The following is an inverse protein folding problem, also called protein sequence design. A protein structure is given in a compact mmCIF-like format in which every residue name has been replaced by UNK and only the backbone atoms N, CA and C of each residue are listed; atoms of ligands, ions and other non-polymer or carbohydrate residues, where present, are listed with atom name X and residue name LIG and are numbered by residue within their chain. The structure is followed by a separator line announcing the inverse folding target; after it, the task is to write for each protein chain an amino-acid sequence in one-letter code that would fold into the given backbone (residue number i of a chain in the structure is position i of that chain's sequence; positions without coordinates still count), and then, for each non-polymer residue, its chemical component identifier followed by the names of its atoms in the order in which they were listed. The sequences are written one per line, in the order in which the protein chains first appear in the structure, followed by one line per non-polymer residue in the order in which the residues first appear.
data_IF_411392517945
#
_entry.id   IF_411392517945
#
_cell.length_a   1.000
_cell.length_b   1.000
_cell.length_c   1.000
_cell.angle_alpha   90.00
_cell.angle_beta   90.00
_cell.angle_gamma   90.00
#
_symmetry.space_group_name_H-M   'P 1'
#
loop_
_entity.id
_entity.type
_entity.pdbx_description
1 polymer ?
#
# COMPACT_ATOMS: atom_id res chain seq x y z
N UNK A 1 -7.59 -15.07 -20.69
CA UNK A 1 -8.46 -13.79 -20.50
C UNK A 1 -8.00 -12.64 -21.18
N UNK A 2 -8.68 -11.95 -22.26
CA UNK A 2 -8.14 -11.05 -22.98
C UNK A 2 -9.48 -9.77 -22.34
N UNK A 3 -9.11 -9.00 -21.37
CA UNK A 3 -10.16 -7.67 -21.37
C UNK A 3 -9.97 -7.12 -22.16
N UNK A 4 -10.35 -5.94 -22.54
CA UNK A 4 -10.44 -4.61 -22.94
C UNK A 4 -9.37 -3.88 -22.00
N UNK A 5 -8.99 -3.64 -20.42
CA UNK A 5 -8.21 -3.01 -19.83
C UNK A 5 -6.82 -3.72 -20.02
N UNK A 6 -6.33 -4.76 -19.87
CA UNK A 6 -5.63 -5.46 -20.58
C UNK A 6 -4.58 -5.38 -21.47
N UNK A 7 -5.27 -5.23 -22.95
CA UNK A 7 -4.98 -4.78 -24.21
C UNK A 7 -4.30 -2.96 -23.95
N UNK A 8 -4.92 -2.38 -23.31
CA UNK A 8 -4.49 -0.44 -22.77
C UNK A 8 -3.21 -0.83 -22.28
N UNK A 9 -3.16 -1.70 -21.28
CA UNK A 9 -1.87 -1.41 -21.03
C UNK A 9 -0.81 -1.82 -21.72
N UNK A 10 -1.17 -3.02 -22.77
CA UNK A 10 0.22 -3.60 -23.68
C UNK A 10 0.51 -2.02 -24.44
N UNK A 11 -0.95 -1.54 -24.76
CA UNK A 11 -0.73 -0.17 -25.69
C UNK A 11 0.36 0.87 -25.42
N UNK A 12 -0.31 0.97 -24.18
CA UNK A 12 0.53 2.38 -23.17
C UNK A 12 2.36 2.04 -23.30
N UNK A 13 2.31 0.94 -23.10
CA UNK A 13 4.36 0.07 -22.58
C UNK A 13 4.29 0.26 -24.46
N UNK A 14 3.54 -0.31 -25.17
CA UNK A 14 4.21 -0.32 -26.87
C UNK A 14 4.69 0.81 -27.51
N UNK A 15 3.61 2.40 -26.92
CA UNK A 15 3.67 3.77 -27.38
C UNK A 15 5.47 3.93 -26.20
N UNK A 16 5.81 3.16 -25.65
CA UNK A 16 6.77 4.07 -24.30
C UNK A 16 6.53 4.78 -23.57
N UNK A 17 4.90 5.02 -22.64
CA UNK A 17 4.61 5.67 -21.90
C UNK A 17 5.23 4.98 -20.68
N UNK A 18 5.08 3.88 -20.41
CA UNK A 18 5.40 2.79 -19.44
C UNK A 18 7.02 2.43 -20.11
N UNK A 19 7.78 2.12 -19.16
CA UNK A 19 9.01 1.71 -19.57
C UNK A 19 8.53 -0.94 -19.57
N UNK A 20 7.92 -0.72 -18.46
CA UNK A 20 6.92 -1.54 -18.49
C UNK A 20 5.73 -1.56 -17.56
N UNK A 21 5.01 -2.95 -17.77
CA UNK A 21 3.56 -2.96 -17.32
C UNK A 21 3.84 -2.84 -15.17
N UNK A 22 5.02 -3.22 -15.38
CA UNK A 22 5.05 -3.44 -13.33
C UNK A 22 5.60 -1.99 -12.82
N UNK A 23 5.83 -0.97 -13.87
CA UNK A 23 5.74 0.21 -13.44
C UNK A 23 4.63 0.66 -13.79
N UNK A 24 3.68 0.52 -14.87
CA UNK A 24 2.11 1.31 -14.86
C UNK A 24 1.25 0.53 -13.38
N UNK A 25 1.39 -0.77 -13.48
CA UNK A 25 0.71 -0.79 -12.45
C UNK A 25 1.11 -0.24 -10.91
N UNK A 26 2.35 -0.35 -10.68
CA UNK A 26 3.11 0.54 -9.55
C UNK A 26 1.88 2.19 -9.73
N UNK A 27 2.26 2.56 -10.67
CA UNK A 27 1.43 3.98 -10.83
C UNK A 27 0.02 3.89 -10.44
N UNK A 28 -0.35 3.18 -11.37
CA UNK A 28 -1.89 2.73 -10.88
C UNK A 28 -2.27 2.42 -9.40
N UNK A 29 -1.15 1.51 -8.94
CA UNK A 29 -1.82 1.41 -7.47
C UNK A 29 -1.46 2.29 -6.63
N UNK A 30 -0.68 3.45 -6.81
CA UNK A 30 -0.11 4.87 -6.29
C UNK A 30 -1.21 5.63 -6.31
N UNK A 31 -1.65 5.82 -7.50
CA UNK A 31 -2.84 6.73 -7.87
C UNK A 31 -4.44 5.78 -7.05
N UNK A 32 -4.46 4.47 -7.19
CA UNK A 32 -5.44 3.99 -6.29
C UNK A 32 -5.58 4.08 -4.92
N UNK A 33 -4.43 4.39 -4.43
CA UNK A 33 -4.40 4.08 -2.89
C UNK A 33 -4.46 6.05 -2.16
N UNK A 34 -4.14 6.65 -3.23
CA UNK A 34 -4.02 8.38 -3.10
C UNK A 34 -5.63 8.56 -2.62
N UNK A 35 -6.87 7.79 -4.00
CA UNK A 35 -8.24 8.22 -4.24
C UNK A 35 -9.02 7.29 -3.14
N UNK A 36 -8.29 6.17 -2.49
CA UNK A 36 -8.97 5.03 -1.85
C UNK A 36 -8.10 4.41 -0.05
N UNK A 37 -8.22 6.03 0.31
CA UNK A 37 -7.53 5.99 1.23
C UNK A 37 -8.01 5.04 2.52
N UNK A 38 -9.27 4.68 2.27
CA UNK A 38 -9.77 3.51 3.15
C UNK A 38 -9.24 2.15 2.58
N UNK A 39 -8.87 1.77 1.55
CA UNK A 39 -8.22 0.52 0.86
C UNK A 39 -6.69 0.61 1.08
N UNK A 40 -6.24 1.47 0.92
CA UNK A 40 -4.53 1.88 1.81
C UNK A 40 -4.90 1.67 3.19
N UNK A 41 -5.36 1.96 4.14
CA UNK A 41 -5.64 1.97 5.55
C UNK A 41 -5.78 0.59 5.58
N UNK A 42 -6.48 -0.50 4.65
CA UNK A 42 -7.13 -2.08 4.87
C UNK A 42 -5.64 -2.85 4.45
N UNK A 43 -5.05 -2.33 3.33
CA UNK A 43 -3.37 -2.88 3.12
C UNK A 43 -3.12 -2.38 4.17
N UNK A 44 -2.71 -1.95 4.57
CA UNK A 44 -1.53 -1.26 5.92
C UNK A 44 -2.27 -2.35 7.11
N UNK A 45 -3.76 -2.31 7.31
CA UNK A 45 -3.65 -3.32 8.42
C UNK A 45 -3.29 -4.37 8.24
N UNK A 46 -3.28 -5.28 6.94
CA UNK A 46 -2.99 -6.79 6.52
C UNK A 46 -1.62 -6.35 6.71
N UNK A 47 -1.00 -6.04 5.85
CA UNK A 47 0.88 -5.93 6.13
C UNK A 47 1.14 -5.67 7.53
N UNK A 48 0.55 -4.74 8.47
CA UNK A 48 0.91 -5.00 9.84
C UNK A 48 0.31 -6.33 10.87
N UNK A 49 -0.41 -7.17 10.26
CA UNK A 49 -0.63 -8.47 10.76
C UNK A 49 0.70 -9.28 10.36
N UNK A 50 1.34 -9.12 9.56
CA UNK A 50 1.88 -10.25 8.59
C UNK A 50 3.47 -10.00 8.87
N UNK A 51 4.01 -8.74 8.70
CA UNK A 51 5.35 -8.20 8.69
C UNK A 51 5.59 -7.20 9.89
N UNK A 52 6.83 -7.20 10.15
CA UNK A 52 7.72 -6.73 11.64
C UNK A 52 7.46 -5.44 10.91
N UNK A 53 6.74 -4.65 11.80
CA UNK A 53 6.47 -3.31 11.59
C UNK A 53 6.30 -2.68 12.70
N UNK A 54 6.44 -1.39 12.38
CA UNK A 54 6.14 -0.40 14.20
C UNK A 54 4.98 -0.16 13.76
N UNK A 55 4.03 0.95 14.67
CA UNK A 55 2.65 1.40 14.74
C UNK A 55 3.25 2.72 14.30
N UNK A 56 4.58 3.50 14.07
CA UNK A 56 4.91 4.78 13.62
C UNK A 56 5.05 4.74 11.86
N UNK A 57 5.11 3.60 11.41
CA UNK A 57 5.63 2.98 10.09
C UNK A 57 4.21 3.02 9.63
N UNK A 58 3.46 2.11 10.59
CA UNK A 58 1.77 1.94 9.55
C UNK A 58 1.33 3.20 9.72
N UNK A 59 1.42 4.01 10.35
CA UNK A 59 0.87 5.46 10.12
C UNK A 59 0.81 6.17 9.21
N UNK A 60 2.57 5.98 9.17
CA UNK A 60 3.02 7.03 8.21
C UNK A 60 2.93 6.45 6.55
N UNK A 61 2.77 4.98 6.33
CA UNK A 61 2.45 4.06 5.42
C UNK A 61 0.36 4.38 4.59
N UNK A 62 -0.24 4.33 6.13
CA UNK A 62 -1.67 4.65 6.01
C UNK A 62 -1.65 6.00 5.68
N UNK A 63 -1.11 7.13 6.09
CA UNK A 63 -1.12 8.45 6.07
C UNK A 63 -2.03 9.26 6.54
N UNK A 64 -2.09 8.74 8.18
CA UNK A 64 -2.43 9.20 8.90
C UNK A 64 -2.17 9.07 10.14
N UNK A 65 -2.77 9.30 11.44
CA UNK A 65 -1.88 9.87 12.80
C UNK A 65 -1.33 8.54 13.72
N UNK A 66 -0.95 8.40 14.04
CA UNK A 66 -0.56 7.04 15.27
C UNK A 66 -1.52 6.94 15.90
N UNK A 67 -2.62 7.64 15.91
CA UNK A 67 -3.84 7.51 17.18
C UNK A 67 -4.59 6.77 16.34
N UNK A 68 -5.11 7.53 15.30
CA UNK A 68 -5.55 6.98 14.10
C UNK A 68 -5.82 5.24 13.76
N UNK A 69 -4.20 5.35 13.54
CA UNK A 69 -3.87 3.58 12.97
C UNK A 69 -4.17 2.53 14.62
N UNK A 70 -3.88 3.04 15.53
CA UNK A 70 -4.39 2.13 16.36
C UNK A 70 -5.43 1.91 16.46
N UNK A 71 -6.75 2.55 16.19
CA UNK A 71 -8.03 2.52 16.43
C UNK A 71 -8.39 1.98 15.42
N UNK A 72 -7.61 1.82 13.83
CA UNK A 72 -7.80 1.12 13.10
C UNK A 72 -7.87 -0.44 13.46
N UNK A 73 -6.39 -0.49 14.04
CA UNK A 73 -6.15 -1.72 14.62
C UNK A 73 -6.88 -2.68 15.23
N UNK A 74 -7.44 -2.01 16.71
CA UNK A 74 -8.47 -2.44 17.17
C UNK A 74 -9.50 -2.61 16.62
N UNK A 75 -10.04 -1.88 15.85
CA UNK A 75 -11.36 -2.11 14.91
C UNK A 75 -11.24 -3.36 14.12
N UNK A 76 -10.40 -3.48 13.62
CA UNK A 76 -9.98 -4.97 13.24
C UNK A 76 -9.32 -6.00 13.57
N UNK A 77 -9.28 -6.03 15.21
CA UNK A 77 -8.96 -7.25 15.98
C UNK A 77 -7.70 -7.48 16.16
N UNK A 78 -6.75 -6.44 15.67
CA UNK A 78 -5.37 -6.61 15.41
C UNK A 78 -4.06 -5.94 16.85
N UNK A 79 -3.69 -7.16 17.22
CA UNK A 79 -2.88 -6.71 18.86
C UNK A 79 -1.87 -5.56 18.29
N UNK A 80 -1.95 -4.68 18.95
CA UNK A 80 -1.12 -3.71 19.19
C UNK A 80 0.59 -4.60 19.49
N UNK A 81 1.53 -4.60 18.82
CA UNK A 81 2.65 -4.88 18.82
C UNK A 81 3.10 -3.72 20.02
N UNK A 82 4.22 -3.97 21.21
CA UNK A 82 5.02 -3.33 21.88
C UNK A 82 6.09 -3.26 21.69
N UNK A 83 7.28 -2.39 21.10
CA UNK A 83 8.79 -2.95 21.01
C UNK A 83 9.35 -3.28 19.75
N UNK A 84 8.17 -3.39 19.03
CA UNK A 84 9.42 -3.41 17.55
C UNK A 84 9.49 -2.53 16.63
N UNK A 85 11.45 -2.83 16.11
CA UNK A 85 11.82 -1.79 15.25
C UNK A 85 12.36 -2.71 14.20
N UNK A 86 11.18 -3.36 13.28
CA UNK A 86 11.66 -4.46 12.00
C UNK A 86 11.64 -2.84 10.78
N UNK A 87 12.49 -3.88 9.99
CA UNK A 87 12.92 -3.03 8.62
C UNK A 87 11.95 -3.73 7.48
N UNK A 88 10.65 -4.14 7.13
CA UNK A 88 10.05 -4.99 6.33
C UNK A 88 9.30 -3.76 5.87
N UNK A 89 8.79 -2.74 6.60
CA UNK A 89 7.73 -1.80 6.18
C UNK A 89 8.29 -0.70 5.19
N UNK A 90 9.64 -0.67 4.75
CA UNK A 90 9.99 0.26 3.53
C UNK A 90 9.68 -0.79 2.50
N UNK A 91 9.08 -1.69 2.27
CA UNK A 91 8.83 -1.81 0.67
C UNK A 91 7.66 -0.79 0.54
N UNK A 92 6.62 -1.10 1.15
CA UNK A 92 5.77 0.00 0.90
C UNK A 92 5.91 1.28 0.92
N UNK A 93 6.72 1.69 1.81
CA UNK A 93 7.16 2.92 1.66
C UNK A 93 7.38 3.56 0.32
N UNK A 94 8.26 2.89 -0.37
CA UNK A 94 8.19 3.48 -1.74
C UNK A 94 7.16 3.12 -2.90
N UNK A 95 5.86 2.40 -2.29
CA UNK A 95 5.03 2.76 -3.29
C UNK A 95 3.70 4.15 -2.80
N UNK A 96 4.05 4.68 -1.74
CA UNK A 96 3.67 5.89 -1.33
C UNK A 96 4.15 7.31 -0.84
N UNK A 97 5.55 6.93 -1.25
CA UNK A 97 6.26 8.49 -1.11
C UNK A 97 5.67 9.18 -2.56
#
# INVERSE_FOLDING_TARGET
MSSIIYNGVEALVKRGIYSTKDELIEDALRTFFEFRKDMRVAAVIELYKTEEMSISKAAELAGVSTEEIKDFLEKAGVKIRRGLSGDKGSQLARLVR
#
